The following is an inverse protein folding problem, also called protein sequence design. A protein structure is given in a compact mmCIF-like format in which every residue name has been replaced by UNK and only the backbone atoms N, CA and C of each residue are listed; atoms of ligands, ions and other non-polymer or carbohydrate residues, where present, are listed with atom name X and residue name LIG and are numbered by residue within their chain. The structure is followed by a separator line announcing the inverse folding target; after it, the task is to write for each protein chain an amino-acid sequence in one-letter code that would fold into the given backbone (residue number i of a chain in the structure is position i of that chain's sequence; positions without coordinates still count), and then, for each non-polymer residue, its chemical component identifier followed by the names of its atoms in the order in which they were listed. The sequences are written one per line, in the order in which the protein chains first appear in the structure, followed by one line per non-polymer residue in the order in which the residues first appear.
data_IF_937441518640
#
_entry.id   IF_937441518640
#
_cell.length_a   1.000
_cell.length_b   1.000
_cell.length_c   1.000
_cell.angle_alpha   90.00
_cell.angle_beta   90.00
_cell.angle_gamma   90.00
#
_symmetry.space_group_name_H-M   'P 1'
#
loop_
_entity.id
_entity.type
_entity.pdbx_description
1 polymer ?
#
# COMPACT_ATOMS: atom_id res chain seq x y z
N UNK A 1 -22.48 1.55 -14.16
CA UNK A 1 -21.76 0.80 -15.69
C UNK A 1 -21.32 2.15 -16.48
N UNK A 2 -20.05 2.44 -17.02
CA UNK A 2 -19.73 3.52 -17.75
C UNK A 2 -18.89 2.91 -18.78
N UNK A 3 -18.44 3.76 -19.90
CA UNK A 3 -18.16 3.45 -21.32
C UNK A 3 -16.25 4.00 -21.29
N UNK A 4 -15.32 3.69 -22.54
CA UNK A 4 -14.19 3.92 -21.78
C UNK A 4 -14.34 5.55 -21.88
N UNK A 5 -15.13 6.32 -21.91
CA UNK A 5 -14.98 7.85 -22.25
C UNK A 5 -15.62 8.31 -20.90
N UNK A 6 -16.04 7.36 -19.55
CA UNK A 6 -17.28 8.12 -18.88
C UNK A 6 -18.84 8.48 -19.25
N UNK A 7 -19.08 7.20 -20.44
CA UNK A 7 -20.57 7.40 -21.12
C UNK A 7 -21.41 6.63 -20.20
N UNK A 8 -22.39 7.41 -18.98
CA UNK A 8 -23.35 6.55 -18.71
C UNK A 8 -23.75 5.48 -19.19
N UNK A 9 -23.52 3.76 -19.28
CA UNK A 9 -23.97 3.01 -19.93
C UNK A 9 -25.18 2.73 -19.28
N UNK A 10 -25.87 1.61 -18.12
CA UNK A 10 -26.82 2.20 -16.56
C UNK A 10 -26.21 1.66 -15.26
N UNK A 11 -26.99 1.12 -14.72
CA UNK A 11 -25.96 1.06 -12.96
C UNK A 11 -25.39 1.13 -12.08
N UNK A 12 -25.82 3.18 -12.04
CA UNK A 12 -25.05 3.48 -11.06
C UNK A 12 -25.66 2.99 -9.79
N UNK A 13 -26.97 2.37 -9.31
CA UNK A 13 -27.25 2.35 -8.41
C UNK A 13 -27.95 0.07 -8.54
N UNK A 14 -27.28 -0.47 -8.96
CA UNK A 14 -27.66 -2.17 -8.57
C UNK A 14 -27.29 -3.06 -8.01
N UNK A 15 -26.94 -2.27 -6.97
CA UNK A 15 -27.49 -2.82 -5.28
C UNK A 15 -28.88 -3.41 -5.22
N UNK A 16 -29.63 -3.60 -6.19
CA UNK A 16 -31.04 -4.36 -6.19
C UNK A 16 -31.04 -5.57 -5.43
N UNK A 17 -32.12 -5.96 -4.61
CA UNK A 17 -32.37 -7.00 -4.08
C UNK A 17 -33.24 -8.03 -4.85
N UNK A 18 -33.26 -8.00 -5.99
CA UNK A 18 -33.91 -8.23 -7.00
C UNK A 18 -33.23 -8.67 -8.52
N UNK A 19 -32.89 -10.09 -8.62
CA UNK A 19 -32.37 -10.54 -9.75
C UNK A 19 -32.53 -10.20 -11.02
N UNK A 20 -33.86 -10.21 -10.86
CA UNK A 20 -34.57 -10.32 -12.12
C UNK A 20 -34.65 -8.12 -12.66
N UNK A 21 -34.59 -7.52 -11.76
CA UNK A 21 -34.27 -5.93 -11.73
C UNK A 21 -32.69 -5.99 -12.46
N UNK A 22 -31.89 -6.55 -11.73
CA UNK A 22 -30.47 -6.37 -12.17
C UNK A 22 -30.55 -6.83 -13.32
N UNK A 23 -30.65 -8.38 -13.89
CA UNK A 23 -31.04 -8.85 -15.27
C UNK A 23 -31.23 -7.15 -16.24
N UNK A 24 -32.47 -6.77 -16.03
CA UNK A 24 -32.95 -6.15 -16.79
C UNK A 24 -32.01 -4.75 -17.08
N UNK A 25 -31.58 -4.62 -16.06
CA UNK A 25 -30.20 -3.23 -15.99
C UNK A 25 -29.32 -3.40 -16.95
N UNK A 26 -28.37 -5.02 -16.49
CA UNK A 26 -27.51 -5.74 -17.46
C UNK A 26 -28.01 -5.44 -18.94
N UNK A 27 -29.01 -5.79 -19.14
CA UNK A 27 -29.48 -5.72 -20.84
C UNK A 27 -29.89 -4.64 -21.23
N UNK A 28 -30.05 -3.81 -20.37
CA UNK A 28 -30.66 -2.24 -21.10
C UNK A 28 -29.11 -1.49 -21.44
N UNK A 29 -27.92 -2.15 -20.21
CA UNK A 29 -26.89 -1.38 -20.63
C UNK A 29 -25.73 -2.17 -21.58
N UNK A 30 -25.75 -3.21 -21.59
CA UNK A 30 -25.43 -4.06 -23.07
C UNK A 30 -26.08 -3.19 -24.30
N UNK A 31 -27.14 -3.59 -24.33
CA UNK A 31 -27.86 -2.72 -25.78
C UNK A 31 -27.07 -0.95 -26.06
N UNK A 32 -27.02 -0.32 -24.62
CA UNK A 32 -26.83 0.56 -24.70
C UNK A 32 -24.80 0.84 -25.30
N UNK A 33 -24.46 0.07 -24.69
CA UNK A 33 -23.18 -0.28 -25.04
C UNK A 33 -22.99 -0.87 -26.56
N UNK A 34 -23.24 -1.69 -27.11
CA UNK A 34 -23.77 -2.05 -28.41
C UNK A 34 -23.92 -0.91 -29.46
N UNK A 35 -24.78 -0.16 -29.11
CA UNK A 35 -25.62 1.27 -29.64
C UNK A 35 -24.29 2.28 -29.56
N UNK A 36 -23.85 2.52 -28.52
CA UNK A 36 -22.22 3.61 -28.32
C UNK A 36 -21.17 3.36 -28.87
N UNK A 37 -20.56 1.88 -29.14
CA UNK A 37 -19.93 1.30 -29.54
C UNK A 37 -20.28 1.25 -31.53
N UNK A 38 -21.08 1.31 -31.99
CA UNK A 38 -21.45 1.62 -33.49
C UNK A 38 -21.74 3.23 -33.89
N UNK A 39 -22.04 4.02 -33.02
CA UNK A 39 -21.92 5.25 -32.98
C UNK A 39 -20.33 6.09 -32.56
N UNK A 40 -19.90 5.73 -32.09
CA UNK A 40 -18.40 6.15 -31.72
C UNK A 40 -17.11 5.49 -32.59
N UNK A 41 -17.77 4.50 -32.93
CA UNK A 41 -16.77 3.54 -33.97
C UNK A 41 -15.71 2.79 -32.97
N UNK A 42 -15.85 2.65 -31.80
CA UNK A 42 -15.02 1.63 -30.67
C UNK A 42 -14.73 0.44 -30.88
N UNK A 43 -13.37 0.22 -31.02
CA UNK A 43 -12.84 -1.23 -31.67
C UNK A 43 -12.89 -2.12 -30.61
N UNK A 44 -13.30 -3.25 -30.41
CA UNK A 44 -13.34 -4.28 -29.92
C UNK A 44 -11.69 -4.89 -29.58
N UNK A 45 -10.99 -4.01 -29.29
CA UNK A 45 -9.57 -4.11 -29.32
C UNK A 45 -9.16 -4.48 -27.83
N UNK A 46 -8.22 -5.41 -27.90
CA UNK A 46 -7.15 -5.59 -26.22
C UNK A 46 -7.42 -4.28 -25.46
N UNK A 47 -7.54 -4.05 -24.24
CA UNK A 47 -7.29 -3.06 -23.57
C UNK A 47 -5.25 -2.93 -23.47
N UNK A 48 -4.75 -1.94 -23.92
CA UNK A 48 -3.58 -1.86 -24.26
C UNK A 48 -2.80 -2.26 -22.85
N UNK A 49 -1.78 -2.87 -23.12
CA UNK A 49 -1.09 -2.88 -21.61
C UNK A 49 -0.46 -1.65 -21.47
N UNK A 50 -1.46 -1.44 -20.54
CA UNK A 50 -0.50 -0.14 -19.43
C UNK A 50 0.52 -0.26 -18.39
N UNK A 51 1.81 0.65 -18.17
CA UNK A 51 2.89 0.31 -17.36
C UNK A 51 1.69 0.73 -16.12
N UNK A 52 1.96 -0.33 -14.85
CA UNK A 52 1.39 0.53 -13.55
C UNK A 52 1.67 1.80 -13.46
N UNK A 53 0.96 2.38 -12.68
CA UNK A 53 1.23 3.88 -12.40
C UNK A 53 0.72 3.93 -11.25
N UNK A 54 1.73 5.01 -10.23
CA UNK A 54 0.97 5.65 -8.99
C UNK A 54 0.14 6.70 -8.82
N UNK A 55 -1.00 7.11 -7.81
CA UNK A 55 -1.78 7.97 -8.32
C UNK A 55 -1.18 9.81 -8.60
N UNK A 56 -1.40 10.33 -9.20
CA UNK A 56 -1.07 11.52 -10.21
C UNK A 56 -0.97 12.14 -8.81
N UNK A 57 -1.29 12.20 -7.55
CA UNK A 57 -1.41 13.23 -6.29
C UNK A 57 -0.24 12.85 -5.70
N UNK A 58 0.21 12.07 -5.92
CA UNK A 58 1.74 11.14 -5.28
C UNK A 58 2.79 12.06 -5.76
N UNK A 59 3.63 12.50 -5.72
CA UNK A 59 4.90 13.25 -5.80
C UNK A 59 5.96 13.45 -5.04
N UNK A 60 7.29 13.11 -5.97
CA UNK A 60 8.25 13.06 -5.21
C UNK A 60 9.49 12.51 -6.09
N UNK A 61 10.89 12.48 -5.56
CA UNK A 61 12.02 12.18 -5.98
C UNK A 61 11.83 10.73 -5.56
N UNK A 62 11.63 10.44 -4.18
CA UNK A 62 11.33 8.75 -3.87
C UNK A 62 9.66 8.62 -4.14
N UNK A 63 9.11 7.53 -4.41
CA UNK A 63 7.91 7.29 -4.80
C UNK A 63 7.85 5.91 -4.10
N UNK A 64 7.23 5.43 -2.98
CA UNK A 64 6.98 4.46 -2.45
C UNK A 64 5.40 4.00 -2.31
N UNK A 65 5.51 2.34 -3.13
CA UNK A 65 4.45 1.84 -3.13
C UNK A 65 4.58 1.10 -1.56
N UNK A 66 3.32 1.75 -0.83
CA UNK A 66 3.46 1.10 0.75
C UNK A 66 2.37 -0.10 0.98
N UNK A 67 2.59 -1.70 1.40
CA UNK A 67 1.76 -2.65 1.49
C UNK A 67 1.80 -3.11 3.05
N UNK A 68 0.27 -3.05 3.68
CA UNK A 68 0.59 -3.44 5.18
C UNK A 68 -0.60 -4.33 5.43
N UNK A 69 -0.27 -5.54 6.09
CA UNK A 69 -0.71 -6.82 6.36
C UNK A 69 -0.34 -7.14 8.01
N UNK A 70 -1.72 -7.73 8.95
CA UNK A 70 -1.23 -8.79 9.66
C UNK A 70 -0.56 -9.62 9.63
N UNK A 71 0.30 -10.14 10.45
CA UNK A 71 1.22 -11.09 10.44
C UNK A 71 -0.07 -12.20 11.43
N UNK A 72 0.87 -13.45 11.16
CA UNK A 72 0.45 -14.66 12.10
C UNK A 72 1.30 -14.20 13.24
N UNK A 73 0.00 -14.75 14.75
CA UNK A 73 0.62 -14.91 15.63
C UNK A 73 0.91 -15.62 16.17
N UNK A 74 1.41 -17.22 15.39
CA UNK A 74 2.28 -17.92 16.09
C UNK A 74 1.69 -19.30 15.18
N UNK A 75 2.06 -20.28 15.85
CA UNK A 75 2.20 -21.65 15.34
C UNK A 75 0.67 -22.12 14.74
N UNK A 76 0.17 -22.18 13.46
CA UNK A 76 -1.02 -22.48 13.00
C UNK A 76 -1.99 -21.25 13.15
N UNK A 77 -1.32 -20.12 13.40
CA UNK A 77 -2.33 -19.07 13.11
C UNK A 77 -2.24 -18.63 11.33
N UNK A 78 -3.58 -18.58 10.79
CA UNK A 78 -3.70 -17.38 9.50
C UNK A 78 -3.91 -16.50 9.23
N UNK A 79 -3.54 -15.82 10.46
CA UNK A 79 -3.83 -14.14 9.98
C UNK A 79 -3.15 -13.96 9.22
N UNK A 80 -3.41 -12.87 8.39
CA UNK A 80 -2.94 -12.39 6.87
C UNK A 80 -2.46 -13.25 6.09
N UNK A 81 -2.93 -14.49 6.22
CA UNK A 81 -2.93 -15.76 5.30
C UNK A 81 -3.62 -15.38 3.96
N UNK A 82 -2.52 -15.22 2.42
CA UNK A 82 -3.49 -14.91 1.29
C UNK A 82 -4.11 -16.17 1.05
N UNK A 83 -5.35 -16.23 0.57
CA UNK A 83 -5.95 -17.35 0.07
C UNK A 83 -5.98 -17.96 -1.43
N UNK A 84 -5.47 -18.83 -1.77
CA UNK A 84 -4.70 -19.24 -3.55
C UNK A 84 -6.51 -18.96 -4.09
N UNK A 85 -5.51 -18.54 -5.39
CA UNK A 85 -7.02 -18.61 -6.78
C UNK A 85 -7.80 -20.24 -6.89
N UNK A 86 -6.92 -21.11 -5.95
CA UNK A 86 -8.22 -22.32 -6.03
C UNK A 86 -8.76 -22.36 -4.54
N UNK A 87 -8.26 -21.79 -3.67
CA UNK A 87 -9.54 -21.59 -2.63
C UNK A 87 -10.86 -20.66 -2.40
N UNK A 88 -10.29 -19.91 -3.67
CA UNK A 88 -11.18 -18.47 -4.22
C UNK A 88 -11.98 -19.06 -4.74
N UNK A 89 -11.68 -20.02 -5.93
CA UNK A 89 -13.04 -20.79 -6.65
C UNK A 89 -14.04 -21.19 -6.40
N UNK A 90 -13.74 -21.69 -5.50
CA UNK A 90 -14.37 -23.03 -4.28
C UNK A 90 -15.04 -22.23 -3.08
N UNK A 91 -14.30 -21.33 -2.48
CA UNK A 91 -15.70 -19.97 -1.93
C UNK A 91 -16.26 -19.03 -2.39
N UNK A 92 -17.10 -19.41 -2.80
CA UNK A 92 -18.50 -17.91 -3.74
C UNK A 92 -18.46 -17.17 -2.86
N UNK A 93 -17.86 -16.70 -1.59
CA UNK A 93 -18.43 -15.99 -1.05
C UNK A 93 -17.54 -14.60 -1.02
N UNK A 94 -18.14 -13.16 -1.11
CA UNK A 94 -17.52 -11.63 -1.54
C UNK A 94 -16.99 -11.42 -0.34
N UNK A 95 -17.19 -12.14 1.06
CA UNK A 95 -16.15 -12.32 2.10
C UNK A 95 -14.82 -12.41 1.88
N UNK A 96 -14.16 -13.47 1.30
CA UNK A 96 -13.23 -13.90 0.89
C UNK A 96 -12.33 -13.01 -0.14
N UNK A 97 -12.89 -11.86 -0.89
CA UNK A 97 -11.79 -11.10 -1.89
C UNK A 97 -11.13 -9.98 -0.53
N UNK A 98 -11.66 -10.11 0.65
CA UNK A 98 -10.98 -9.18 1.77
C UNK A 98 -9.73 -9.90 2.05
N UNK A 99 -9.71 -11.23 1.98
CA UNK A 99 -8.16 -12.18 2.27
C UNK A 99 -7.37 -11.84 1.82
N UNK A 100 -8.29 -11.61 0.38
CA UNK A 100 -6.71 -11.23 -0.96
C UNK A 100 -6.42 -9.92 -1.58
N UNK A 101 -7.42 -9.07 -1.39
CA UNK A 101 -6.70 -7.58 -1.42
C UNK A 101 -5.89 -6.57 -0.18
N UNK A 102 -4.56 -6.37 -0.78
CA UNK A 102 -3.51 -5.84 -0.08
C UNK A 102 -4.33 -4.51 0.42
N UNK A 103 -4.21 -4.12 1.67
CA UNK A 103 -4.01 -2.84 1.81
C UNK A 103 -2.54 -1.60 0.95
N UNK A 104 -2.93 -1.54 -0.08
CA UNK A 104 -2.04 -0.77 -0.53
C UNK A 104 -2.09 1.22 -0.47
N UNK A 105 -1.00 1.40 -0.45
CA UNK A 105 -1.59 3.14 0.14
C UNK A 105 0.38 3.68 -1.26
N UNK A 106 0.11 4.99 -0.94
CA UNK A 106 1.63 5.58 -1.54
C UNK A 106 2.20 6.43 -1.04
N UNK A 107 3.57 6.76 -0.90
CA UNK A 107 4.40 7.74 -0.09
C UNK A 107 5.30 8.61 -1.06
N UNK A 108 4.99 9.81 -1.16
CA UNK A 108 6.26 10.56 -2.08
C UNK A 108 7.12 11.32 -1.02
N UNK A 109 8.38 11.44 -1.22
CA UNK A 109 9.38 11.76 -0.61
C UNK A 109 10.30 12.83 -1.71
N UNK A 110 10.28 14.09 -0.55
CA UNK A 110 11.34 15.00 -1.80
C UNK A 110 12.65 15.10 -2.36
N UNK A 111 13.54 13.75 -1.12
CA UNK A 111 14.79 13.20 -1.40
C UNK A 111 15.16 12.67 -1.57
N UNK A 112 16.10 12.26 -2.24
CA UNK A 112 16.70 10.77 -2.49
C UNK A 112 18.04 10.80 -1.45
N UNK A 113 18.88 12.04 -1.48
CA UNK A 113 20.06 11.97 -0.47
C UNK A 113 19.68 11.91 0.96
N UNK A 114 18.06 12.00 1.57
CA UNK A 114 18.14 11.82 2.89
C UNK A 114 18.35 10.45 3.04
N UNK A 115 18.26 9.51 2.17
CA UNK A 115 18.25 8.04 2.86
C UNK A 115 19.78 7.88 1.52
N UNK A 116 20.75 8.26 1.38
CA UNK A 116 21.93 8.41 0.61
C UNK A 116 23.27 8.63 2.11
N UNK A 117 23.94 7.57 2.33
CA UNK A 117 25.25 8.31 3.65
C UNK A 117 26.42 8.58 3.24
N UNK A 118 26.49 9.81 3.67
CA UNK A 118 27.41 10.89 3.38
C UNK A 118 28.89 10.03 3.38
N UNK A 119 28.68 9.10 4.32
CA UNK A 119 30.19 8.53 4.55
C UNK A 119 30.09 7.08 4.66
N UNK A 120 31.28 6.44 5.10
CA UNK A 120 30.85 5.41 5.33
C UNK A 120 30.25 4.72 6.72
N UNK A 121 30.18 5.64 7.35
CA UNK A 121 29.75 5.60 9.07
C UNK A 121 28.29 5.26 8.98
N UNK A 122 27.59 5.18 10.21
CA UNK A 122 26.03 4.82 10.82
C UNK A 122 25.62 6.83 10.37
N UNK A 123 24.42 6.74 9.85
CA UNK A 123 23.86 8.01 9.82
C UNK A 123 22.59 7.62 9.64
N UNK A 124 21.87 8.99 10.85
CA UNK A 124 20.36 9.08 10.69
C UNK A 124 19.83 9.46 9.52
N UNK A 125 18.94 8.68 8.71
CA UNK A 125 18.00 9.31 8.11
C UNK A 125 17.36 10.73 8.73
N UNK A 126 17.02 11.14 7.50
CA UNK A 126 16.01 12.99 7.93
C UNK A 126 15.08 12.51 9.02
N UNK A 127 15.33 13.44 9.96
CA UNK A 127 13.76 13.05 10.89
C UNK A 127 12.45 13.67 10.39
N UNK A 128 12.81 14.89 9.99
CA UNK A 128 11.65 15.21 8.64
C UNK A 128 10.54 14.36 8.05
N UNK A 129 11.70 13.86 7.25
CA UNK A 129 11.12 12.37 6.08
C UNK A 129 10.48 11.61 6.85
N UNK A 130 11.29 10.37 7.87
CA UNK A 130 10.82 9.94 8.67
C UNK A 130 9.66 10.30 9.62
N UNK A 131 9.08 11.37 9.99
CA UNK A 131 8.07 11.74 10.53
C UNK A 131 6.75 11.68 9.59
N UNK A 132 7.33 11.91 8.28
CA UNK A 132 6.38 12.11 7.21
C UNK A 132 5.74 10.71 6.82
N UNK A 133 6.81 9.36 6.67
CA UNK A 133 6.70 7.97 6.57
C UNK A 133 5.91 7.42 7.91
N UNK A 134 5.88 8.00 8.82
CA UNK A 134 5.43 7.47 10.09
C UNK A 134 3.82 8.12 10.22
N UNK A 135 3.77 9.38 9.64
CA UNK A 135 2.42 9.58 9.76
C UNK A 135 1.28 8.82 8.68
N UNK A 136 1.89 8.96 7.56
CA UNK A 136 1.28 8.11 6.56
C UNK A 136 1.29 6.58 6.21
N UNK A 137 2.43 6.01 5.99
CA UNK A 137 2.61 4.85 5.47
C UNK A 137 2.64 3.92 6.57
N UNK A 138 2.84 4.79 8.27
CA UNK A 138 2.81 3.91 9.07
C UNK A 138 1.91 3.52 9.99
N UNK A 139 0.79 3.32 8.69
CA UNK A 139 -1.04 2.85 9.32
C UNK A 139 -1.05 1.74 9.41
N UNK A 140 -1.99 1.17 10.13
CA UNK A 140 -2.70 -0.12 10.06
C UNK A 140 -3.80 0.58 8.97
N UNK A 141 -3.64 0.56 7.75
CA UNK A 141 -4.44 0.87 6.92
C UNK A 141 -5.69 -0.13 6.66
N UNK A 142 -7.03 0.40 6.69
CA UNK A 142 -7.93 -0.20 5.97
C UNK A 142 -8.38 0.42 4.99
N UNK A 143 -8.65 -0.22 3.87
CA UNK A 143 -8.96 0.57 2.56
C UNK A 143 -8.49 1.69 2.16
N UNK A 144 -8.00 2.42 3.09
CA UNK A 144 -7.16 3.86 2.49
C UNK A 144 -8.37 4.74 3.90
N UNK A 145 -8.90 4.17 4.90
CA UNK A 145 -10.02 4.98 5.65
C UNK A 145 -9.37 5.30 6.37
N UNK A 146 -8.20 4.85 7.47
CA UNK A 146 -7.57 5.25 8.58
C UNK A 146 -7.09 6.47 8.45
N UNK A 147 -7.26 7.61 9.13
CA UNK A 147 -6.50 8.48 9.71
C UNK A 147 -5.27 8.78 9.74
N UNK A 148 -3.99 9.37 9.21
CA UNK A 148 -3.28 9.72 9.41
C UNK A 148 -2.82 9.89 10.80
N UNK A 149 -1.38 9.30 11.38
CA UNK A 149 -0.93 10.45 12.63
C UNK A 149 -0.75 11.67 12.52
N UNK A 150 -1.13 12.00 14.04
CA UNK A 150 -0.80 13.56 13.75
C UNK A 150 0.63 13.74 14.52
N UNK A 151 1.43 14.62 14.23
CA UNK A 151 2.60 15.10 14.96
C UNK A 151 3.18 14.10 16.72
N UNK A 152 1.85 15.08 17.48
CA UNK A 152 2.31 14.40 18.63
C UNK A 152 2.21 12.71 19.19
N UNK A 153 1.52 12.30 18.36
CA UNK A 153 1.66 10.47 18.17
C UNK A 153 2.61 10.29 18.09
N UNK A 154 3.26 10.39 16.81
CA UNK A 154 4.84 10.06 16.88
C UNK A 154 5.79 9.91 17.73
N UNK A 155 6.04 9.71 19.43
CA UNK A 155 6.50 9.66 20.49
C UNK A 155 8.10 9.39 20.03
N UNK A 156 8.60 8.35 18.83
CA UNK A 156 9.76 8.53 18.56
C UNK A 156 9.72 7.47 17.25
N UNK A 157 10.93 8.39 16.27
CA UNK A 157 11.15 7.31 15.25
C UNK A 157 12.74 7.26 15.33
N UNK A 158 13.34 6.55 14.62
CA UNK A 158 14.85 6.61 14.04
C UNK A 158 15.01 5.62 13.02
N UNK A 159 16.16 5.25 12.15
CA UNK A 159 16.43 5.00 11.23
C UNK A 159 17.80 5.34 10.69
N UNK A 160 19.33 4.30 11.17
CA UNK A 160 20.07 4.62 10.55
C UNK A 160 20.28 4.17 9.24
N UNK A 161 21.15 4.46 8.52
CA UNK A 161 21.77 3.82 7.00
C UNK A 161 23.10 3.88 7.07
N UNK A 162 23.61 2.82 6.73
CA UNK A 162 24.96 2.83 6.21
C UNK A 162 25.42 1.94 5.21
N UNK A 163 26.40 2.34 4.34
CA UNK A 163 26.88 1.64 3.11
C UNK A 163 27.47 0.36 3.75
N UNK A 164 27.28 -0.95 3.13
CA UNK A 164 28.12 -2.02 3.64
C UNK A 164 28.37 -2.64 2.39
N UNK A 165 28.48 -2.24 1.37
CA UNK A 165 29.49 -3.03 0.30
C UNK A 165 29.26 -1.90 -0.93
N UNK A 166 30.28 -1.68 -1.95
CA UNK A 166 30.59 -0.91 -3.25
C UNK A 166 30.76 -1.94 -4.34
N UNK A 167 30.53 -1.89 -5.46
CA UNK A 167 29.96 -3.47 -6.63
C UNK A 167 29.70 -2.74 -7.49
N UNK A 168 30.94 -2.66 -8.75
CA UNK A 168 30.60 -2.18 -9.95
C UNK A 168 29.86 -0.93 -9.95
N UNK A 169 30.66 0.10 -9.47
CA UNK A 169 30.50 1.85 -8.92
C UNK A 169 28.91 1.73 -8.14
N UNK A 170 28.09 0.69 -8.06
CA UNK A 170 26.97 0.71 -6.79
C UNK A 170 26.98 0.48 -5.52
N UNK A 171 26.51 1.22 -4.89
CA UNK A 171 26.56 0.77 -3.46
C UNK A 171 25.34 0.69 -2.76
N UNK A 172 25.83 0.05 -1.74
CA UNK A 172 24.69 -0.75 -1.15
C UNK A 172 24.58 -0.84 0.33
N UNK A 173 22.97 -0.24 0.56
CA UNK A 173 22.61 0.92 1.94
C UNK A 173 22.10 -0.24 2.53
N UNK A 174 22.36 -0.47 3.75
CA UNK A 174 21.52 -0.81 4.92
C UNK A 174 20.86 -0.44 5.80
N UNK A 175 19.61 -0.58 6.13
CA UNK A 175 18.57 0.60 7.08
C UNK A 175 18.27 -0.68 8.00
N UNK A 176 18.32 0.16 9.55
CA UNK A 176 17.85 -0.30 10.42
C UNK A 176 17.35 0.76 11.45
N UNK A 177 15.93 0.33 11.94
CA UNK A 177 15.55 1.65 12.86
C UNK A 177 14.37 0.83 13.55
N UNK A 178 13.86 2.07 14.20
CA UNK A 178 12.59 2.05 15.21
C UNK A 178 11.39 2.78 15.35
N UNK A 179 10.21 2.63 15.73
CA UNK A 179 9.14 3.42 15.82
C UNK A 179 8.68 3.52 17.64
N UNK A 180 8.09 4.46 17.79
CA UNK A 180 6.86 4.19 18.63
C UNK A 180 5.39 5.42 18.63
N UNK A 181 4.08 4.66 17.91
CA UNK A 181 3.47 5.56 17.45
C UNK A 181 2.43 5.36 18.42
N UNK A 182 1.73 6.25 19.07
CA UNK A 182 0.43 6.11 19.86
C UNK A 182 -0.28 7.29 19.64
N UNK A 183 -2.09 7.27 19.70
CA UNK A 183 -2.81 8.13 20.09
C UNK A 183 -3.67 8.13 21.70
N UNK A 184 -3.07 7.24 22.08
CA UNK A 184 -3.44 6.72 23.71
C UNK A 184 -4.49 5.66 23.54
N UNK A 185 -5.13 5.39 22.30
CA UNK A 185 -6.60 4.34 21.60
C UNK A 185 -5.75 3.42 21.00
N UNK A 186 -5.04 3.46 20.04
CA UNK A 186 -3.83 2.71 19.64
C UNK A 186 -2.77 3.17 19.54
N UNK A 187 -2.03 1.63 18.75
CA UNK A 187 -0.27 2.15 19.20
C UNK A 187 0.38 1.22 17.83
N UNK A 188 1.66 1.41 17.64
CA UNK A 188 2.19 0.77 16.46
C UNK A 188 3.60 0.92 17.32
N UNK A 189 4.73 -0.44 17.37
CA UNK A 189 5.91 -0.49 17.82
C UNK A 189 6.92 -1.44 16.80
N UNK A 190 7.24 -0.82 15.65
CA UNK A 190 7.40 -1.49 14.79
C UNK A 190 8.94 -1.55 14.96
N UNK A 191 9.63 -2.29 14.34
CA UNK A 191 11.68 -2.58 14.22
C UNK A 191 11.65 -2.83 12.44
N UNK A 192 12.46 -1.10 11.92
CA UNK A 192 12.82 -1.34 10.93
C UNK A 192 14.05 -1.90 10.04
N UNK A 193 13.77 -2.89 8.85
CA UNK A 193 14.92 -3.64 8.16
C UNK A 193 14.47 -2.90 7.11
N UNK A 194 15.61 -2.80 6.36
CA UNK A 194 15.73 -2.30 4.63
C UNK A 194 17.26 -2.73 4.41
N UNK A 195 17.45 -2.68 2.70
CA UNK A 195 18.17 -2.46 1.93
C UNK A 195 17.80 -1.22 1.23
N UNK A 196 18.75 -0.73 -0.02
CA UNK A 196 18.62 -0.32 -1.42
C UNK A 196 20.13 -0.06 -1.86
N UNK A 197 20.10 0.15 -3.15
CA UNK A 197 21.23 -0.13 -4.22
C UNK A 197 21.19 1.37 -4.91
N UNK A 198 21.87 1.89 -4.98
CA UNK A 198 22.33 3.33 -4.97
C UNK A 198 23.15 3.58 -6.24
N UNK A 199 23.07 4.66 -7.38
CA UNK A 199 23.94 4.26 -8.22
C UNK A 199 24.44 5.80 -7.92
N UNK A 200 25.72 6.35 -7.95
CA UNK A 200 25.96 7.67 -7.38
C UNK A 200 25.77 8.21 -8.86
N UNK A 201 26.41 7.59 -10.10
CA UNK A 201 26.85 8.63 -11.17
C UNK A 201 24.81 9.07 -11.74
N UNK A 202 24.28 8.43 -11.75
CA UNK A 202 23.17 8.83 -11.98
C UNK A 202 22.01 9.43 -10.96
N UNK A 203 22.51 9.29 -9.58
CA UNK A 203 22.05 9.82 -8.80
C UNK A 203 20.49 9.20 -8.33
N UNK A 204 20.61 7.87 -8.65
CA UNK A 204 19.44 7.31 -7.98
C UNK A 204 19.47 5.94 -7.56
N UNK A 205 17.97 5.72 -7.03
CA UNK A 205 18.40 3.74 -6.38
C UNK A 205 17.65 3.14 -7.54
N UNK A 206 18.70 2.51 -7.88
CA UNK A 206 17.73 1.19 -8.69
C UNK A 206 16.75 0.47 -7.45
N UNK A 207 16.95 -0.01 -6.21
CA UNK A 207 15.90 -0.56 -5.52
C UNK A 207 16.26 0.65 -3.76
N UNK A 208 15.22 0.24 -3.30
CA UNK A 208 15.09 1.04 -2.03
C UNK A 208 13.91 0.32 -1.10
N UNK A 209 13.90 -1.23 -0.12
CA UNK A 209 12.79 -1.76 0.07
C UNK A 209 12.94 -1.61 1.79
N UNK A 210 11.88 -0.73 2.44
CA UNK A 210 11.96 -1.27 3.97
C UNK A 210 10.92 -1.33 4.40
N UNK A 211 10.60 -2.29 5.35
CA UNK A 211 10.33 -3.49 6.06
C UNK A 211 10.00 -3.42 7.72
N UNK A 212 8.83 -2.30 8.06
CA UNK A 212 8.59 -2.06 9.62
C UNK A 212 7.36 -3.18 9.65
N UNK A 213 8.37 -3.85 11.09
CA UNK A 213 7.29 -5.25 11.96
C UNK A 213 7.47 -4.77 13.33
N UNK A 214 6.49 -5.25 13.34
CA UNK A 214 6.18 -5.05 15.16
C UNK A 214 4.63 -5.47 15.70
N UNK A 215 4.32 -5.06 16.78
CA UNK A 215 2.79 -5.48 17.39
C UNK A 215 2.21 -3.96 17.26
N UNK A 216 0.83 -4.01 16.90
CA UNK A 216 -0.15 -2.54 16.85
C UNK A 216 -0.84 -3.48 17.57
N UNK A 217 -1.66 -2.06 18.61
CA UNK A 217 -2.80 -2.50 19.20
C UNK A 217 -3.65 -1.33 19.49
N UNK A 218 -5.09 -1.78 19.62
CA UNK A 218 -6.28 -0.74 19.42
C UNK A 218 -6.99 -1.07 18.62
N UNK A 219 -7.71 -0.34 18.49
CA UNK A 219 -8.97 -0.51 17.31
C UNK A 219 -8.68 1.58 16.69
N UNK A 220 -9.15 1.27 15.25
CA UNK A 220 -9.82 2.22 14.80
C UNK A 220 -10.88 2.90 14.36
N UNK A 221 -11.02 3.93 13.64
CA UNK A 221 -12.82 3.86 13.63
C UNK A 221 -12.87 3.07 12.61
N UNK A 222 -12.22 2.19 11.66
CA UNK A 222 -12.26 1.72 10.55
C UNK A 222 -12.42 0.37 10.16
N UNK A 223 -11.14 -0.01 11.36
CA UNK A 223 -10.40 -1.61 11.18
C UNK A 223 -11.22 -2.69 12.18
N UNK A 224 -12.44 -1.99 12.60
CA UNK A 224 -13.31 -3.09 13.23
C UNK A 224 -12.83 -3.78 14.69
N UNK A 225 -11.60 -3.71 15.29
CA UNK A 225 -10.75 -3.95 15.97
C UNK A 225 -11.14 -4.07 17.33
N UNK A 226 -12.30 -4.37 17.59
CA UNK A 226 -12.72 -3.58 19.43
C UNK A 226 -12.13 -5.07 19.89
N UNK A 227 -12.40 -6.22 19.48
CA UNK A 227 -12.46 -7.76 20.09
C UNK A 227 -11.29 -8.25 19.54
N UNK A 228 -9.83 -7.35 19.06
CA UNK A 228 -8.82 -7.99 18.66
C UNK A 228 -8.32 -8.87 19.86
N UNK A 229 -7.14 -9.90 19.79
CA UNK A 229 -7.09 -10.26 21.06
C UNK A 229 -5.23 -9.61 21.30
N UNK A 230 -5.29 -8.38 22.16
CA UNK A 230 -3.85 -8.04 22.57
C UNK A 230 -2.87 -7.37 21.27
N UNK A 231 -1.55 -6.84 21.38
CA UNK A 231 -0.82 -6.29 21.05
C UNK A 231 -0.95 -7.97 19.88
N UNK A 232 -1.13 -7.21 18.15
CA UNK A 232 -0.85 -8.57 17.05
C UNK A 232 0.15 -7.71 16.24
N UNK A 233 0.62 -8.54 15.61
CA UNK A 233 1.89 -8.40 14.86
C UNK A 233 1.11 -7.75 13.51
N UNK A 234 1.99 -6.83 12.76
CA UNK A 234 1.53 -6.11 11.45
C UNK A 234 2.70 -5.99 10.62
N UNK A 235 3.00 -6.10 9.40
CA UNK A 235 4.05 -5.81 8.80
C UNK A 235 3.20 -4.66 7.90
N UNK A 236 4.83 -3.71 7.56
CA UNK A 236 4.51 -2.52 6.57
C UNK A 236 5.82 -2.43 5.62
N UNK A 237 5.77 -2.61 4.25
CA UNK A 237 6.81 -2.50 3.66
C UNK A 237 6.29 -1.62 2.84
N UNK A 238 7.72 -0.44 2.48
CA UNK A 238 7.71 0.50 1.59
C UNK A 238 8.73 0.20 0.45
N UNK A 239 8.49 -0.26 -0.56
CA UNK A 239 9.20 -0.40 -1.81
C UNK A 239 9.28 0.71 -3.19
N UNK A 240 10.03 1.25 -3.14
CA UNK A 240 10.33 2.02 -4.58
C UNK A 240 10.01 1.52 -5.82
N UNK A 241 8.93 2.73 -6.01
CA UNK A 241 8.43 2.42 -7.80
C UNK A 241 9.08 3.06 -8.34
N UNK A 242 9.45 2.52 -9.36
CA UNK A 242 10.31 2.62 -10.60
C UNK A 242 9.88 2.35 -11.83
#
# INVERSE_FOLDING_TARGET
MMGPNGEYLEAKFAAAVNSADILARMKRALNRWETLKSERGYQGLPIPPAKPTHPPEITGQLIFRVNSRDLPRGNGDQSGRRITAEEQRNNNVWSDFTKWAWNESWVGLPSIQSFVPKSNQAEEVSQRDLRSIARIALLDNVRGQNPEWREQDIKSISLTMRRINTKNGLQTIQYTGLANISDGRKSYLPTCYGEGIYNPETQRFNSLDLVWIGPRSGSAQFNQRDKDQGPAPMGITLSLFN
#
